data_IF_120367512784
#
_entry.id   IF_120367512784
#
_cell.length_a   1.000
_cell.length_b   1.000
_cell.length_c   1.000
_cell.angle_alpha   90.00
_cell.angle_beta   90.00
_cell.angle_gamma   90.00
#
_symmetry.space_group_name_H-M   'P 1'
#
loop_
_entity.id
_entity.type
_entity.pdbx_description
1 polymer ?
#
# COMPACT_ATOMS: atom_id res chain seq x y z
N UNK A 1 -52.74 -39.88 -36.71
CA UNK A 1 -51.55 -39.41 -35.30
C UNK A 1 -50.37 -38.27 -35.55
N UNK A 2 -51.12 -37.51 -34.59
CA UNK A 2 -50.86 -36.16 -34.19
C UNK A 2 -49.65 -36.33 -33.71
N UNK A 3 -48.55 -35.64 -34.64
CA UNK A 3 -47.43 -35.23 -34.02
C UNK A 3 -47.71 -33.46 -33.26
N UNK A 4 -47.57 -33.22 -32.39
CA UNK A 4 -47.71 -31.89 -31.47
C UNK A 4 -46.19 -31.43 -31.79
N UNK A 5 -45.76 -30.82 -32.78
CA UNK A 5 -44.71 -29.36 -32.22
C UNK A 5 -44.91 -28.76 -31.04
N UNK A 6 -44.06 -28.97 -30.16
CA UNK A 6 -43.96 -27.85 -29.07
C UNK A 6 -43.01 -27.02 -29.76
N UNK A 7 -43.51 -25.69 -29.91
CA UNK A 7 -42.74 -24.76 -30.24
C UNK A 7 -42.29 -24.22 -28.74
N UNK A 8 -41.24 -24.31 -28.90
CA UNK A 8 -39.98 -23.53 -27.77
C UNK A 8 -40.18 -22.23 -27.99
N UNK A 9 -40.72 -21.76 -27.57
CA UNK A 9 -40.71 -20.25 -27.66
C UNK A 9 -39.60 -19.20 -26.74
N UNK A 10 -38.63 -19.40 -27.17
CA UNK A 10 -37.30 -18.60 -27.05
C UNK A 10 -37.74 -17.17 -26.76
N UNK A 11 -38.31 -17.08 -25.82
CA UNK A 11 -38.47 -15.32 -25.10
C UNK A 11 -37.35 -14.97 -24.82
N UNK A 12 -36.79 -13.87 -26.41
CA UNK A 12 -35.28 -13.13 -25.70
C UNK A 12 -35.97 -12.33 -25.31
N UNK A 13 -36.21 -12.02 -24.56
CA UNK A 13 -35.97 -10.34 -23.81
C UNK A 13 -34.87 -9.83 -24.02
N UNK A 14 -35.04 -8.84 -24.68
CA UNK A 14 -33.89 -7.91 -25.01
C UNK A 14 -33.38 -7.04 -23.69
N UNK A 15 -32.55 -7.71 -22.87
CA UNK A 15 -31.76 -6.65 -21.59
C UNK A 15 -31.24 -5.81 -21.97
N UNK A 16 -31.96 -4.78 -22.42
CA UNK A 16 -31.51 -3.73 -22.64
C UNK A 16 -31.80 -3.13 -21.61
N UNK A 17 -31.69 -3.60 -20.65
CA UNK A 17 -31.30 -2.66 -19.14
C UNK A 17 -30.26 -1.35 -19.70
N UNK A 18 -30.36 -0.46 -20.65
CA UNK A 18 -29.40 0.73 -20.59
C UNK A 18 -29.39 1.45 -19.03
N UNK A 19 -28.29 0.61 -18.19
CA UNK A 19 -28.29 1.04 -16.92
C UNK A 19 -27.59 2.81 -17.49
N UNK A 20 -28.67 3.90 -17.57
CA UNK A 20 -27.94 4.76 -17.90
C UNK A 20 -27.58 5.15 -15.68
N UNK A 21 -26.33 4.50 -15.31
CA UNK A 21 -25.82 5.04 -14.36
C UNK A 21 -24.93 6.04 -14.90
N UNK A 22 -25.85 7.08 -14.46
CA UNK A 22 -25.77 8.78 -14.44
C UNK A 22 -24.76 8.72 -13.33
N UNK A 23 -23.46 8.65 -13.66
CA UNK A 23 -22.19 8.83 -12.29
C UNK A 23 -22.65 11.05 -12.44
N UNK A 24 -23.12 11.11 -11.41
CA UNK A 24 -22.91 12.12 -10.64
C UNK A 24 -21.55 12.06 -10.05
N UNK A 25 -21.08 12.34 -11.47
CA UNK A 25 -19.47 12.78 -10.44
C UNK A 25 -19.65 13.84 -9.77
N UNK A 26 -19.93 13.43 -8.25
CA UNK A 26 -20.04 13.90 -7.12
C UNK A 26 -18.35 15.08 -7.16
N UNK A 27 -18.13 15.85 -7.70
CA UNK A 27 -17.14 17.00 -7.16
C UNK A 27 -16.40 16.96 -6.38
N UNK A 28 -15.04 15.93 -6.49
CA UNK A 28 -14.48 15.76 -5.65
C UNK A 28 -13.74 16.83 -5.41
N UNK A 29 -13.56 17.40 -4.16
CA UNK A 29 -12.99 18.88 -4.15
C UNK A 29 -11.56 18.64 -4.28
N UNK A 30 -11.16 19.19 -5.31
CA UNK A 30 -9.66 19.31 -6.01
C UNK A 30 -8.64 19.74 -4.50
N UNK A 31 -8.12 18.73 -4.26
CA UNK A 31 -7.09 18.99 -3.47
C UNK A 31 -6.02 19.74 -3.80
N UNK A 32 -5.80 20.81 -3.50
CA UNK A 32 -4.92 21.97 -4.14
C UNK A 32 -3.54 21.34 -3.62
N UNK A 33 -2.64 20.93 -5.02
CA UNK A 33 -1.36 20.36 -4.66
C UNK A 33 -0.21 20.82 -4.15
N UNK A 34 -0.63 22.11 -3.59
CA UNK A 34 0.08 23.03 -2.28
C UNK A 34 0.09 21.86 -0.88
N UNK A 35 -0.89 21.34 -0.55
CA UNK A 35 -0.88 20.36 0.97
C UNK A 35 -0.16 19.59 0.39
N UNK A 36 0.24 18.62 -0.61
CA UNK A 36 0.76 17.33 -0.90
C UNK A 36 2.08 17.16 -0.49
N UNK A 37 2.48 18.22 -0.43
CA UNK A 37 4.25 18.23 -0.22
C UNK A 37 4.79 18.52 1.11
N UNK A 38 4.00 18.86 2.24
CA UNK A 38 3.93 19.42 3.51
C UNK A 38 3.59 17.96 4.38
N UNK A 39 3.17 17.04 4.18
CA UNK A 39 2.92 15.82 4.74
C UNK A 39 3.69 14.97 5.71
N UNK A 40 4.70 14.99 4.59
CA UNK A 40 6.12 13.69 4.46
C UNK A 40 7.41 14.01 5.29
N UNK A 41 7.33 15.38 4.98
CA UNK A 41 8.74 15.90 6.26
C UNK A 41 8.27 16.50 7.51
N UNK A 42 8.66 15.73 8.32
CA UNK A 42 8.99 16.20 9.74
C UNK A 42 7.48 16.44 10.90
N UNK A 43 6.41 15.77 11.02
CA UNK A 43 5.93 15.04 12.00
C UNK A 43 6.47 14.39 13.12
N UNK A 44 7.21 15.11 14.07
CA UNK A 44 7.60 14.63 14.81
C UNK A 44 7.07 13.78 15.76
N UNK A 45 6.46 12.34 15.41
CA UNK A 45 5.84 11.65 16.12
C UNK A 45 6.52 11.65 17.78
N UNK A 46 4.93 12.14 18.69
CA UNK A 46 5.54 12.48 20.26
C UNK A 46 5.44 10.83 20.82
N UNK A 47 6.11 9.75 20.31
CA UNK A 47 6.39 8.97 20.73
C UNK A 47 7.79 8.58 20.56
N UNK A 48 8.53 7.99 22.32
CA UNK A 48 9.71 7.54 22.26
C UNK A 48 10.57 6.82 21.65
N UNK A 49 12.01 7.02 21.96
CA UNK A 49 12.44 6.01 20.96
C UNK A 49 12.04 4.49 20.94
N UNK A 50 11.78 3.60 22.47
CA UNK A 50 11.61 3.40 22.72
C UNK A 50 10.45 2.36 21.86
N UNK A 51 9.21 3.14 21.57
CA UNK A 51 7.88 2.89 21.44
C UNK A 51 7.60 2.93 19.95
N UNK A 52 9.05 3.84 19.35
CA UNK A 52 9.32 3.56 17.81
C UNK A 52 9.87 2.38 17.56
N UNK A 53 10.78 1.65 18.00
CA UNK A 53 11.28 0.76 17.78
C UNK A 53 10.57 -0.40 18.25
N UNK A 54 9.74 -0.81 18.96
CA UNK A 54 8.59 -1.71 19.03
C UNK A 54 7.30 -1.65 18.40
N UNK A 55 6.91 -0.27 17.76
CA UNK A 55 6.39 -0.33 16.83
C UNK A 55 7.11 -1.25 15.42
N UNK A 56 8.02 -0.66 14.67
CA UNK A 56 9.00 -0.82 13.67
C UNK A 56 8.99 -2.97 13.96
N UNK A 57 9.46 -3.37 15.48
CA UNK A 57 9.88 -4.37 15.63
C UNK A 57 7.77 -5.45 14.92
N UNK A 58 7.38 -5.10 15.63
CA UNK A 58 6.21 -5.64 15.43
C UNK A 58 5.57 -5.73 13.90
N UNK A 59 5.63 -4.07 13.30
CA UNK A 59 5.32 -4.24 12.30
C UNK A 59 6.23 -5.08 11.10
N UNK A 60 7.54 -5.35 11.18
CA UNK A 60 8.64 -6.31 10.54
C UNK A 60 7.72 -7.70 10.71
N UNK A 61 7.67 -7.98 12.24
CA UNK A 61 7.29 -9.09 12.48
C UNK A 61 6.01 -9.48 11.59
N UNK A 62 4.78 -8.97 11.88
CA UNK A 62 3.50 -8.91 10.97
C UNK A 62 4.09 -9.11 9.04
N UNK A 63 4.90 -8.61 8.69
CA UNK A 63 5.13 -8.93 7.51
C UNK A 63 5.95 -9.43 7.26
N UNK A 64 6.44 -10.78 8.29
CA UNK A 64 7.35 -11.95 8.24
C UNK A 64 8.65 -11.07 7.68
N UNK A 65 9.61 -10.26 8.25
CA UNK A 65 10.61 -9.33 7.52
C UNK A 65 11.58 -9.88 8.05
N UNK A 66 13.14 -10.07 7.50
CA UNK A 66 14.24 -10.41 8.06
C UNK A 66 14.70 -9.05 8.61
N UNK A 67 14.02 -8.01 8.37
CA UNK A 67 14.66 -6.71 8.80
C UNK A 67 13.92 -6.21 10.25
N UNK A 68 13.45 -7.42 11.21
CA UNK A 68 12.77 -7.30 12.69
C UNK A 68 13.97 -6.86 13.13
N UNK A 69 15.11 -7.53 13.18
CA UNK A 69 16.44 -7.43 14.70
C UNK A 69 17.18 -5.65 14.08
N UNK A 70 16.33 -5.35 12.68
CA UNK A 70 17.02 -3.75 12.51
C UNK A 70 16.34 -2.73 12.86
N UNK A 71 15.00 -3.22 13.98
CA UNK A 71 14.34 -2.18 13.87
C UNK A 71 14.72 -0.89 14.69
N UNK A 72 16.00 -0.79 15.47
CA UNK A 72 16.60 0.04 16.16
C UNK A 72 17.44 0.88 14.93
N UNK A 73 17.68 0.19 14.15
CA UNK A 73 18.97 1.37 13.23
C UNK A 73 18.26 1.90 12.65
N UNK A 74 16.80 1.32 11.95
CA UNK A 74 16.00 2.20 11.22
C UNK A 74 15.67 3.67 12.11
N UNK A 75 15.19 3.48 13.39
CA UNK A 75 14.98 4.50 14.07
C UNK A 75 16.00 5.29 14.18
N UNK A 76 17.47 4.65 14.43
CA UNK A 76 18.30 6.06 15.15
C UNK A 76 19.10 6.29 13.38
N UNK A 77 19.36 5.60 12.59
CA UNK A 77 18.83 6.44 11.18
C UNK A 77 18.13 7.95 11.23
N UNK A 78 16.50 7.65 11.10
CA UNK A 78 15.29 8.35 11.00
C UNK A 78 15.78 9.80 12.10
N UNK A 79 15.95 9.81 13.19
CA UNK A 79 16.57 10.51 14.44
C UNK A 79 17.88 11.93 13.44
N UNK A 80 18.30 10.75 13.47
CA UNK A 80 20.08 11.21 12.86
C UNK A 80 19.95 12.49 12.06
N UNK A 81 18.91 11.63 10.82
CA UNK A 81 18.81 12.60 9.71
C UNK A 81 17.39 13.11 9.88
N UNK A 82 16.86 13.47 10.74
CA UNK A 82 15.45 14.18 11.21
C UNK A 82 14.37 13.86 10.22
N UNK A 83 14.40 12.29 9.94
CA UNK A 83 13.09 11.96 9.23
C UNK A 83 12.10 11.24 10.06
N UNK A 84 10.70 11.09 9.53
CA UNK A 84 9.96 9.87 10.17
C UNK A 84 10.39 8.66 10.02
N UNK A 85 10.49 7.98 11.22
CA UNK A 85 10.93 6.91 11.45
C UNK A 85 10.37 6.19 10.42
N UNK A 86 9.22 5.96 9.92
CA UNK A 86 8.58 4.68 9.14
C UNK A 86 8.94 5.46 7.51
N UNK A 87 9.47 6.31 7.00
CA UNK A 87 9.70 6.44 6.07
C UNK A 87 10.59 5.27 4.99
N UNK A 88 12.13 5.19 5.89
CA UNK A 88 12.96 4.15 5.54
C UNK A 88 12.41 2.65 5.57
N UNK A 89 11.65 2.56 6.34
CA UNK A 89 10.62 1.02 6.25
C UNK A 89 9.78 0.43 5.33
N UNK A 90 9.03 1.58 4.89
CA UNK A 90 8.40 1.68 3.76
C UNK A 90 8.98 1.65 2.32
N UNK A 91 10.23 2.49 2.20
CA UNK A 91 10.83 2.31 1.31
C UNK A 91 11.56 0.60 0.78
N UNK A 92 12.20 0.49 2.45
CA UNK A 92 12.56 -0.66 1.75
C UNK A 92 11.11 -2.01 1.53
N UNK A 93 9.98 -1.77 2.25
CA UNK A 93 9.35 -2.62 1.99
C UNK A 93 8.74 -2.44 0.48
N UNK A 94 8.79 -1.59 -0.45
CA UNK A 94 8.23 -1.34 -1.84
C UNK A 94 9.56 -1.75 -2.76
N UNK A 95 10.60 -1.89 -1.95
CA UNK A 95 11.82 -1.45 -3.34
C UNK A 95 11.92 -3.51 -2.86
N UNK A 96 12.14 -3.93 -1.54
CA UNK A 96 12.47 -5.41 -1.20
C UNK A 96 11.27 -5.89 -0.81
N UNK A 97 10.49 -5.89 -1.10
CA UNK A 97 9.02 -6.81 -0.55
C UNK A 97 9.33 -6.75 1.34
N UNK A 98 9.84 -5.55 2.18
CA UNK A 98 10.54 -5.63 3.36
C UNK A 98 11.81 -6.49 3.62
N UNK A 99 12.89 -6.80 2.77
CA UNK A 99 13.87 -7.11 2.85
C UNK A 99 13.73 -8.51 2.68
N UNK A 100 12.54 -9.57 1.69
CA UNK A 100 12.33 -10.76 1.33
C UNK A 100 13.00 -11.10 0.33
N UNK A 101 13.34 -10.17 -0.69
CA UNK A 101 13.95 -9.93 -1.52
C UNK A 101 14.77 -9.18 -2.19
N UNK A 102 15.64 -9.52 -1.46
CA UNK A 102 17.39 -9.06 -1.29
C UNK A 102 18.48 -9.57 -2.44
N UNK A 103 18.85 -8.80 -3.12
CA UNK A 103 20.00 -9.79 -3.86
C UNK A 103 20.88 -10.24 -2.61
N UNK A 104 21.38 -11.71 -2.74
CA UNK A 104 21.94 -12.51 -1.71
C UNK A 104 23.21 -11.29 -2.07
N UNK A 105 24.24 -11.47 -0.63
CA UNK A 105 25.39 -10.58 -0.61
C UNK A 105 25.28 -9.28 -0.23
N UNK A 106 24.19 -8.61 -1.05
CA UNK A 106 23.95 -7.38 -0.99
C UNK A 106 23.74 -6.62 0.39
N UNK A 107 23.10 -7.15 0.76
CA UNK A 107 22.55 -6.93 2.51
C UNK A 107 22.00 -5.43 2.34
N UNK A 108 21.47 -5.10 0.80
CA UNK A 108 20.43 -3.63 0.50
C UNK A 108 19.29 -3.87 0.61
N UNK A 109 18.60 -3.33 1.72
CA UNK A 109 16.83 -3.69 1.35
C UNK A 109 16.34 -2.37 0.69
N UNK A 110 17.64 -1.94 -0.41
CA UNK A 110 16.53 -0.42 -0.54
C UNK A 110 16.71 -0.42 -2.48
N UNK A 111 17.67 -1.43 -2.34
CA UNK A 111 18.12 -1.17 -4.14
C UNK A 111 18.74 -0.49 -4.73
N UNK A 112 19.56 0.58 -4.21
CA UNK A 112 20.46 0.73 -4.57
C UNK A 112 21.98 1.46 -5.17
N UNK A 113 22.26 1.15 -6.09
CA UNK A 113 23.87 1.25 -6.27
C UNK A 113 24.34 -0.26 -6.52
N UNK A 114 23.22 -1.33 -7.07
CA UNK A 114 23.40 -2.29 -7.23
C UNK A 114 23.78 -2.73 -8.78
#
# INVERSE_FOLDING_TARGET
MNKKTTKLQLNMLPFITVFILSATFSHMPEKNPKETSQGFIGKKTDKSREERIKSLTIFFEEQRSPLVENADTFVDVADKYHLDYRLLPAIACMESSCGKRLIPESFNPFGWGI
#
